data_IF_293838524177
#
_entry.id   IF_293838524177
#
_cell.length_a   1.000
_cell.length_b   1.000
_cell.length_c   1.000
_cell.angle_alpha   90.00
_cell.angle_beta   90.00
_cell.angle_gamma   90.00
#
_symmetry.space_group_name_H-M   'P 1'
#
loop_
_entity.id
_entity.type
_entity.pdbx_description
1 polymer ?
#
# COMPACT_ATOMS: atom_id res chain seq x y z
N UNK A 1 -0.19 -22.71 12.85
CA UNK A 1 0.29 -21.33 13.47
C UNK A 1 0.85 -20.25 12.01
N UNK A 2 -0.47 -19.28 11.32
CA UNK A 2 -0.17 -18.45 10.58
C UNK A 2 1.19 -17.53 10.74
N UNK A 3 2.78 -17.67 10.29
CA UNK A 3 3.36 -16.78 10.61
C UNK A 3 3.17 -15.42 10.52
N UNK A 4 4.04 -15.07 11.07
CA UNK A 4 4.08 -13.12 11.25
C UNK A 4 3.86 -12.83 9.52
N UNK A 5 3.07 -11.39 9.19
CA UNK A 5 2.83 -11.05 7.89
C UNK A 5 4.36 -11.00 6.88
N UNK A 6 4.77 -11.60 5.95
CA UNK A 6 5.82 -11.49 5.43
C UNK A 6 6.21 -10.16 4.96
N UNK A 7 5.41 -9.07 5.19
CA UNK A 7 6.20 -7.44 4.84
C UNK A 7 5.10 -6.75 4.99
N UNK A 8 5.58 -5.68 5.82
CA UNK A 8 4.89 -4.48 5.85
C UNK A 8 5.51 -3.06 5.21
N UNK A 9 4.74 -2.55 4.44
CA UNK A 9 5.56 -0.99 3.67
C UNK A 9 3.88 -0.03 4.02
N UNK A 10 4.90 0.92 4.17
CA UNK A 10 3.65 2.11 4.15
C UNK A 10 3.78 2.83 2.53
N UNK A 11 2.60 3.37 2.18
CA UNK A 11 1.88 3.62 0.60
C UNK A 11 2.23 4.95 0.38
N UNK A 12 3.66 5.28 -0.13
CA UNK A 12 4.35 6.48 -0.66
C UNK A 12 3.06 7.65 -1.06
N UNK A 13 1.79 7.16 -1.46
CA UNK A 13 1.11 8.35 -1.70
C UNK A 13 0.01 8.73 -0.65
N UNK A 14 -0.46 7.68 -0.08
CA UNK A 14 -1.28 8.28 1.30
C UNK A 14 -0.67 7.83 2.53
N UNK A 15 0.16 7.57 2.49
CA UNK A 15 1.04 6.54 4.10
C UNK A 15 0.51 5.56 4.57
N UNK A 16 -0.90 4.75 4.09
CA UNK A 16 -1.37 3.92 4.48
C UNK A 16 -0.39 2.68 4.99
N UNK A 17 -0.29 2.12 5.96
CA UNK A 17 0.19 0.46 6.01
C UNK A 17 -0.52 -0.47 5.26
N UNK A 18 0.61 -1.16 4.30
CA UNK A 18 0.06 -1.94 3.45
C UNK A 18 0.48 -3.52 3.69
N UNK A 19 0.04 -4.21 4.63
CA UNK A 19 0.58 -5.49 5.60
C UNK A 19 0.30 -6.75 5.30
N UNK A 20 -0.68 -7.28 3.88
CA UNK A 20 -1.53 -7.55 3.42
C UNK A 20 -0.66 -8.53 2.14
N UNK A 21 0.54 -8.08 1.52
CA UNK A 21 1.58 -8.40 0.70
C UNK A 21 0.78 -7.39 -0.76
N UNK A 22 0.30 -7.19 -0.57
CA UNK A 22 -0.81 -6.47 -1.79
C UNK A 22 -0.13 -4.86 -2.57
N UNK A 23 1.26 -4.83 -1.99
CA UNK A 23 1.78 -3.27 -2.18
C UNK A 23 2.18 -3.35 -3.75
N UNK A 24 1.87 -2.36 -4.10
CA UNK A 24 2.64 -2.37 -5.63
C UNK A 24 4.25 -1.61 -5.44
N UNK A 25 4.60 -2.12 -6.09
CA UNK A 25 6.31 -1.27 -6.03
C UNK A 25 6.38 -0.64 -7.78
N UNK A 26 6.43 0.73 -7.44
CA UNK A 26 6.37 1.76 -8.32
C UNK A 26 8.00 2.53 -8.41
N UNK A 27 8.01 3.16 -9.35
CA UNK A 27 9.69 3.65 -9.26
C UNK A 27 10.01 4.76 -8.20
N UNK A 28 8.73 5.55 -7.70
CA UNK A 28 8.69 6.36 -6.83
C UNK A 28 8.61 5.27 -4.71
N UNK A 29 8.02 4.06 -5.20
CA UNK A 29 7.73 3.27 -4.06
C UNK A 29 6.95 2.47 -3.79
N UNK A 30 6.78 1.76 -2.61
CA UNK A 30 5.85 0.86 -2.65
C UNK A 30 3.85 1.97 -2.45
N UNK A 31 3.18 1.44 -2.91
CA UNK A 31 2.19 1.98 -3.26
C UNK A 31 0.88 1.13 -2.94
N UNK A 32 -0.61 1.28 -2.31
CA UNK A 32 -1.50 0.48 -1.72
C UNK A 32 -1.99 0.34 -3.51
N UNK A 33 -2.72 -0.35 -3.27
CA UNK A 33 -3.63 -1.02 -4.97
C UNK A 33 -4.29 -0.25 -5.33
N UNK A 34 -4.98 1.03 -4.34
CA UNK A 34 -5.59 1.99 -4.95
C UNK A 34 -4.70 3.04 -5.83
N UNK A 35 -3.82 3.74 -4.54
CA UNK A 35 -3.06 5.11 -5.10
C UNK A 35 -2.47 4.05 -6.40
N UNK A 36 -2.23 3.35 -6.52
CA UNK A 36 -1.14 2.32 -7.66
C UNK A 36 -2.26 2.54 -8.80
N UNK A 37 -3.46 2.31 -8.67
CA UNK A 37 -4.77 2.14 -9.79
C UNK A 37 -4.89 3.66 -10.04
N UNK A 38 -4.89 4.40 -9.68
CA UNK A 38 -5.02 6.24 -10.05
C UNK A 38 -6.60 6.55 -9.05
N UNK A 39 -6.96 5.47 -7.95
CA UNK A 39 -7.58 6.04 -7.03
C UNK A 39 -7.00 5.90 -6.19
N UNK A 40 -6.63 7.86 -5.65
CA UNK A 40 -6.26 8.21 -4.74
C UNK A 40 -7.02 7.82 -3.53
N UNK A 41 -6.67 7.11 -2.09
CA UNK A 41 -7.91 7.15 -1.11
C UNK A 41 -7.91 8.07 -0.38
N UNK A 42 -7.70 9.62 -0.52
CA UNK A 42 -7.79 10.81 -0.34
C UNK A 42 -8.99 11.61 -0.62
N UNK A 43 -10.09 10.85 -1.50
CA UNK A 43 -10.96 11.92 -1.94
C UNK A 43 -12.18 11.40 -1.54
N UNK A 44 -12.34 11.32 -0.26
CA UNK A 44 -13.99 11.58 0.37
C UNK A 44 -13.55 11.59 2.43
N UNK A 45 -14.13 12.57 2.44
CA UNK A 45 -14.54 13.49 4.14
C UNK A 45 -12.97 13.75 4.50
#
# INVERSE_FOLDING_TARGET
MPGPPRRRVNCMSCGEEVSDGRDVMTEEGPYCRPCAAGTVKGAHQ
#
